data_IF_313978767562
#
_entry.id   IF_313978767562
#
_cell.length_a   1.000
_cell.length_b   1.000
_cell.length_c   1.000
_cell.angle_alpha   90.00
_cell.angle_beta   90.00
_cell.angle_gamma   90.00
#
_symmetry.space_group_name_H-M   'P 1'
#
loop_
_entity.id
_entity.type
_entity.pdbx_description
1 polymer ?
#
# COMPACT_ATOMS: atom_id res chain seq x y z
N UNK A 1 -17.57 -6.31 -34.53
CA UNK A 1 -18.67 -4.96 -33.60
C UNK A 1 -20.11 -5.44 -34.38
N UNK A 2 -21.27 -5.81 -33.44
CA UNK A 2 -22.41 -6.29 -33.74
C UNK A 2 -23.00 -5.15 -34.86
N UNK A 3 -23.73 -5.36 -36.00
CA UNK A 3 -24.41 -4.60 -37.01
C UNK A 3 -25.61 -3.72 -36.15
N UNK A 4 -25.86 -3.66 -34.90
CA UNK A 4 -26.51 -2.97 -34.36
C UNK A 4 -25.65 -1.82 -33.19
N UNK A 5 -24.28 -2.15 -32.96
CA UNK A 5 -23.41 -1.21 -32.42
C UNK A 5 -23.25 0.02 -33.65
N UNK A 6 -22.74 -0.04 -34.72
CA UNK A 6 -22.64 0.15 -36.10
C UNK A 6 -23.64 1.08 -36.40
N UNK A 7 -24.99 0.66 -36.25
CA UNK A 7 -26.16 1.39 -36.67
C UNK A 7 -26.63 2.31 -35.68
N UNK A 8 -26.46 2.40 -34.42
CA UNK A 8 -26.51 3.23 -33.36
C UNK A 8 -25.37 4.47 -33.48
N UNK A 9 -23.94 4.14 -33.65
CA UNK A 9 -23.01 4.89 -34.17
C UNK A 9 -23.21 6.13 -35.06
N UNK A 10 -23.84 4.93 -36.31
CA UNK A 10 -24.38 6.41 -37.33
C UNK A 10 -25.32 7.62 -36.98
N UNK A 11 -26.35 6.74 -35.79
CA UNK A 11 -27.10 8.01 -35.30
C UNK A 11 -26.73 8.92 -34.70
N UNK A 12 -25.55 8.51 -33.78
CA UNK A 12 -24.86 9.31 -32.88
C UNK A 12 -24.14 10.36 -33.94
N UNK A 13 -23.55 10.08 -35.00
CA UNK A 13 -22.82 10.77 -36.15
C UNK A 13 -24.27 11.12 -36.58
N UNK A 14 -25.10 11.08 -37.01
CA UNK A 14 -25.96 11.96 -37.32
C UNK A 14 -27.27 13.04 -36.38
N UNK A 15 -26.14 13.38 -35.20
CA UNK A 15 -26.41 14.21 -34.06
C UNK A 15 -27.40 13.74 -33.25
N UNK A 16 -28.07 12.92 -33.26
CA UNK A 16 -29.12 12.36 -32.17
C UNK A 16 -28.53 11.78 -31.30
N UNK A 17 -28.06 12.96 -30.08
CA UNK A 17 -27.68 12.22 -29.03
C UNK A 17 -28.72 12.52 -28.03
N UNK A 18 -29.08 11.22 -27.62
CA UNK A 18 -29.99 10.82 -26.23
C UNK A 18 -29.32 10.39 -25.25
N UNK A 19 -30.13 10.12 -24.21
CA UNK A 19 -29.30 9.45 -22.94
C UNK A 19 -30.24 7.69 -23.47
N UNK A 20 -30.87 7.50 -23.99
CA UNK A 20 -31.31 6.34 -24.62
C UNK A 20 -30.71 5.19 -25.30
N UNK A 21 -30.46 6.67 -26.66
CA UNK A 21 -29.41 6.15 -27.20
C UNK A 21 -27.56 5.70 -27.02
N UNK A 22 -27.18 6.51 -25.99
CA UNK A 22 -26.28 6.42 -25.42
C UNK A 22 -25.59 5.28 -24.33
N UNK A 23 -26.94 5.24 -23.53
CA UNK A 23 -27.47 3.78 -22.92
C UNK A 23 -27.06 2.64 -24.08
N UNK A 24 -27.99 2.73 -24.97
CA UNK A 24 -27.82 1.58 -25.73
C UNK A 24 -26.20 1.27 -26.72
N UNK A 25 -26.04 2.07 -26.97
CA UNK A 25 -24.87 1.99 -27.37
C UNK A 25 -23.66 1.43 -26.05
N UNK A 26 -23.55 1.83 -24.79
CA UNK A 26 -22.54 1.31 -23.91
C UNK A 26 -23.51 -0.39 -23.37
N UNK A 27 -24.49 -0.61 -22.97
CA UNK A 27 -25.38 -1.80 -23.67
C UNK A 27 -24.99 -2.81 -24.71
N UNK A 28 -24.37 -2.12 -25.76
CA UNK A 28 -23.49 -2.90 -26.87
C UNK A 28 -22.20 -3.04 -26.91
N UNK A 29 -21.93 -1.67 -26.44
CA UNK A 29 -20.05 -2.45 -25.83
C UNK A 29 -20.02 -3.03 -25.03
N UNK A 30 -21.07 -3.24 -24.00
CA UNK A 30 -20.73 -4.64 -22.67
C UNK A 30 -20.80 -5.81 -23.60
N UNK A 31 -21.92 -5.81 -24.16
CA UNK A 31 -22.12 -7.32 -24.77
C UNK A 31 -20.80 -7.97 -25.65
N UNK A 32 -20.12 -6.61 -26.27
CA UNK A 32 -18.87 -7.43 -26.59
C UNK A 32 -17.45 -7.33 -25.85
N UNK A 33 -17.71 -6.96 -24.64
CA UNK A 33 -16.78 -7.35 -23.98
C UNK A 33 -15.55 -6.16 -23.89
N UNK A 34 -16.44 -4.91 -23.86
CA UNK A 34 -15.31 -3.45 -24.19
C UNK A 34 -15.81 -2.78 -23.50
N UNK A 35 -15.28 -2.58 -22.00
CA UNK A 35 -15.36 -1.90 -20.60
C UNK A 35 -15.28 -0.53 -21.24
N UNK A 36 -14.45 -0.09 -21.64
CA UNK A 36 -13.66 1.44 -21.71
C UNK A 36 -14.65 1.93 -22.85
N UNK A 37 -15.14 1.68 -23.98
CA UNK A 37 -15.63 1.88 -24.22
C UNK A 37 -17.36 2.31 -24.04
N UNK A 38 -17.58 1.43 -23.69
CA UNK A 38 -19.00 1.06 -22.88
C UNK A 38 -18.89 2.50 -21.66
N UNK A 39 -17.94 2.56 -20.88
CA UNK A 39 -18.31 3.32 -20.10
C UNK A 39 -17.86 5.08 -20.27
N UNK A 40 -17.26 5.42 -21.86
CA UNK A 40 -17.89 6.93 -22.11
C UNK A 40 -19.00 7.01 -22.77
N UNK A 41 -19.40 6.15 -23.47
CA UNK A 41 -21.18 6.22 -23.93
C UNK A 41 -21.81 6.55 -22.38
N UNK A 42 -21.89 5.48 -21.11
CA UNK A 42 -22.70 5.32 -20.19
C UNK A 42 -22.44 6.42 -19.23
N UNK A 43 -21.64 6.89 -19.02
CA UNK A 43 -20.77 8.69 -18.34
C UNK A 43 -21.93 9.39 -18.91
N UNK A 44 -21.64 9.67 -20.18
CA UNK A 44 -22.68 10.59 -21.35
C UNK A 44 -24.00 10.37 -21.11
N UNK A 45 -24.67 9.24 -20.68
CA UNK A 45 -26.02 8.88 -20.45
C UNK A 45 -26.43 9.23 -19.17
N UNK A 46 -25.40 9.20 -17.94
CA UNK A 46 -25.70 9.75 -16.85
C UNK A 46 -25.73 11.53 -16.56
N UNK A 47 -24.94 11.85 -17.61
CA UNK A 47 -25.04 13.36 -17.49
C UNK A 47 -26.21 14.00 -18.27
N UNK A 48 -26.94 13.04 -19.03
CA UNK A 48 -27.99 13.70 -20.12
C UNK A 48 -28.87 13.30 -19.33
N UNK A 49 -29.28 12.27 -18.46
CA UNK A 49 -30.79 12.07 -16.95
C UNK A 49 -29.79 11.24 -15.93
N UNK A 50 -29.54 12.00 -15.31
CA UNK A 50 -29.02 11.77 -13.79
C UNK A 50 -29.92 10.65 -13.17
N UNK A 51 -31.20 10.77 -13.75
CA UNK A 51 -32.26 9.86 -12.92
C UNK A 51 -32.71 8.23 -13.62
N UNK A 52 -31.77 8.14 -14.65
CA UNK A 52 -31.60 7.25 -15.64
C UNK A 52 -31.10 5.78 -14.78
N UNK A 53 -31.46 5.20 -13.99
CA UNK A 53 -31.45 3.92 -12.86
C UNK A 53 -30.40 2.84 -13.73
N UNK A 54 -31.22 2.70 -14.62
CA UNK A 54 -30.54 1.67 -16.02
C UNK A 54 -29.50 1.89 -16.39
N UNK A 55 -29.01 3.35 -16.80
CA UNK A 55 -27.98 4.05 -17.22
C UNK A 55 -26.40 3.61 -16.29
N UNK A 56 -27.04 4.03 -14.61
CA UNK A 56 -26.24 3.64 -13.76
C UNK A 56 -25.77 2.59 -13.53
N UNK A 57 -26.28 1.41 -13.03
CA UNK A 57 -26.55 -0.31 -12.96
C UNK A 57 -25.72 -0.55 -14.09
N UNK A 58 -25.73 -0.48 -15.51
CA UNK A 58 -24.29 -0.83 -16.38
C UNK A 58 -23.39 0.01 -16.16
N UNK A 59 -23.39 1.58 -16.01
CA UNK A 59 -22.12 1.76 -15.74
C UNK A 59 -21.04 1.19 -14.52
N UNK A 60 -21.58 1.00 -13.69
CA UNK A 60 -20.73 0.39 -12.88
C UNK A 60 -20.72 -1.15 -13.39
N UNK A 61 -21.49 -2.04 -13.60
CA UNK A 61 -20.57 -2.65 -14.56
C UNK A 61 -19.61 -3.17 -15.58
N UNK A 62 -19.91 -1.94 -16.07
CA UNK A 62 -18.57 -1.32 -17.19
C UNK A 62 -17.25 -1.48 -16.50
N UNK A 63 -17.43 -0.09 -15.43
CA UNK A 63 -16.10 0.21 -14.44
C UNK A 63 -15.71 -1.46 -13.82
N UNK A 64 -16.55 -2.41 -13.45
CA UNK A 64 -16.05 -3.17 -13.09
C UNK A 64 -14.83 -4.27 -14.04
N UNK A 65 -15.47 -4.60 -15.01
CA UNK A 65 -15.14 -5.42 -16.12
C UNK A 65 -13.72 -4.36 -16.93
N UNK A 66 -13.47 -3.32 -16.58
CA UNK A 66 -12.46 -2.49 -16.88
C UNK A 66 -11.71 -2.16 -15.62
N UNK A 67 -11.59 -2.84 -14.82
CA UNK A 67 -10.76 -3.51 -13.39
C UNK A 67 -11.19 -2.38 -12.42
N UNK A 68 -11.90 -0.56 -12.80
CA UNK A 68 -12.12 -0.11 -11.79
C UNK A 68 -13.37 -0.06 -10.82
N UNK A 69 -12.94 -0.61 -9.51
CA UNK A 69 -13.76 -1.37 -8.73
C UNK A 69 -14.11 -0.30 -7.77
N UNK A 70 -13.49 0.84 -7.51
CA UNK A 70 -14.05 1.58 -6.85
C UNK A 70 -15.15 2.44 -7.47
N UNK A 71 -14.60 3.26 -8.68
CA UNK A 71 -15.40 3.70 -9.93
C UNK A 71 -16.87 2.89 -9.99
N UNK A 72 -16.96 1.66 -9.97
CA UNK A 72 -18.10 0.71 -10.09
C UNK A 72 -19.24 0.62 -8.89
N UNK A 73 -18.28 0.73 -7.26
CA UNK A 73 -19.23 1.01 -6.43
C UNK A 73 -19.35 2.31 -6.19
N UNK A 74 -18.64 3.45 -6.74
CA UNK A 74 -19.48 4.87 -6.75
C UNK A 74 -20.60 5.10 -7.84
N UNK A 75 -20.50 4.20 -8.75
CA UNK A 75 -21.95 4.46 -9.57
C UNK A 75 -23.06 3.44 -9.18
N UNK A 76 -22.92 2.23 -8.81
CA UNK A 76 -24.35 1.99 -7.97
C UNK A 76 -24.85 2.57 -6.86
N UNK A 77 -23.71 3.56 -5.94
CA UNK A 77 -24.20 4.43 -4.81
C UNK A 77 -25.62 5.30 -5.54
N UNK A 78 -24.73 6.19 -6.76
CA UNK A 78 -25.60 7.27 -7.48
C UNK A 78 -26.32 6.23 -8.18
N UNK A 79 -26.45 5.55 -8.35
CA UNK A 79 -27.71 4.78 -8.81
C UNK A 79 -28.84 4.35 -8.52
N UNK A 80 -28.40 3.70 -6.90
CA UNK A 80 -29.20 3.37 -5.95
C UNK A 80 -30.41 4.92 -5.73
N UNK A 81 -28.97 5.71 -5.54
CA UNK A 81 -30.13 7.49 -5.07
C UNK A 81 -31.25 7.87 -6.32
N UNK A 82 -30.92 7.65 -7.51
CA UNK A 82 -31.77 7.47 -8.88
C UNK A 82 -32.95 6.84 -8.68
N UNK A 83 -32.64 5.68 -8.03
CA UNK A 83 -33.48 4.83 -7.98
C UNK A 83 -34.74 4.70 -7.51
N UNK A 84 -34.13 5.30 -6.22
CA UNK A 84 -35.20 5.75 -4.91
C UNK A 84 -35.69 7.01 -5.38
N UNK A 85 -35.11 7.86 -5.80
CA UNK A 85 -35.83 8.69 -6.37
C UNK A 85 -36.80 9.03 -7.75
N UNK A 86 -37.16 7.99 -8.23
CA UNK A 86 -37.73 7.30 -9.26
C UNK A 86 -38.83 6.40 -8.75
N UNK A 87 -38.85 6.11 -7.29
CA UNK A 87 -39.45 4.75 -6.67
C UNK A 87 -39.05 3.29 -7.27
N UNK A 88 -37.85 3.88 -8.13
CA UNK A 88 -37.47 1.77 -8.74
C UNK A 88 -36.50 1.31 -8.06
N UNK A 89 -37.95 1.01 -7.00
CA UNK A 89 -36.94 -0.13 -5.78
C UNK A 89 -36.54 -1.34 -6.30
N UNK A 90 -37.11 -1.98 -7.71
CA UNK A 90 -36.13 -3.40 -7.68
C UNK A 90 -34.79 -3.25 -8.38
N UNK A 91 -34.59 -1.89 -9.25
CA UNK A 91 -32.66 -1.61 -9.45
C UNK A 91 -32.51 -1.22 -8.50
N UNK A 92 -32.74 -0.77 -7.39
CA UNK A 92 -32.22 0.25 -6.24
C UNK A 92 -32.03 -1.09 -4.95
N UNK A 93 -33.00 -2.24 -5.06
CA UNK A 93 -32.14 -3.36 -4.53
C UNK A 93 -31.47 -4.50 -5.03
N UNK A 94 -30.98 -4.33 -6.77
CA UNK A 94 -30.74 -4.87 -7.54
C UNK A 94 -28.92 -4.28 -7.42
N UNK A 95 -29.38 -3.07 -7.22
CA UNK A 95 -27.58 -2.72 -7.50
C UNK A 95 -27.02 -2.22 -5.71
N UNK A 96 -27.95 -2.16 -4.76
CA UNK A 96 -27.38 -2.73 -3.55
C UNK A 96 -26.63 -4.06 -3.13
N UNK A 97 -26.86 -5.19 -4.53
CA UNK A 97 -26.20 -6.42 -4.41
C UNK A 97 -25.25 -6.43 -5.14
N UNK A 98 -25.21 -5.77 -5.72
CA UNK A 98 -23.88 -5.56 -6.75
C UNK A 98 -22.63 -4.71 -5.96
N UNK A 99 -22.87 -4.01 -5.39
CA UNK A 99 -21.88 -2.66 -4.43
C UNK A 99 -22.05 -3.86 -3.02
N UNK A 100 -22.64 -4.36 -2.66
CA UNK A 100 -22.22 -5.47 -1.43
C UNK A 100 -20.90 -6.59 -2.06
N UNK A 101 -21.45 -6.60 -3.10
CA UNK A 101 -20.31 -7.92 -3.62
C UNK A 101 -19.31 -7.28 -4.21
N UNK A 102 -19.51 -6.05 -4.71
CA UNK A 102 -17.83 -5.29 -4.96
C UNK A 102 -17.25 -4.80 -3.86
N UNK A 103 -17.80 -3.98 -2.99
CA UNK A 103 -17.37 -3.73 -1.69
C UNK A 103 -16.66 -4.36 -1.09
N UNK A 104 -17.30 -5.96 -0.88
CA UNK A 104 -16.80 -7.19 -0.30
C UNK A 104 -15.49 -7.58 -1.32
N UNK A 105 -15.06 -7.73 -2.22
CA UNK A 105 -13.96 -7.69 -3.28
C UNK A 105 -13.19 -6.53 -3.00
N UNK A 106 -13.99 -5.28 -2.90
CA UNK A 106 -13.18 -3.84 -2.50
C UNK A 106 -13.32 -3.57 -0.74
N UNK A 107 -12.49 -4.51 0.33
CA UNK A 107 -12.36 -4.02 1.55
C UNK A 107 -11.33 -3.06 1.62
N UNK A 108 -11.56 -1.87 1.11
CA UNK A 108 -11.22 -0.80 2.37
C UNK A 108 -12.19 0.00 2.72
N UNK A 109 -12.39 0.25 3.61
CA UNK A 109 -13.47 1.17 4.06
C UNK A 109 -13.23 2.54 3.99
N UNK A 110 -13.68 3.46 3.88
CA UNK A 110 -13.56 4.85 4.22
C UNK A 110 -12.99 5.03 5.33
N UNK A 111 -11.96 4.91 6.03
CA UNK A 111 -11.42 4.75 6.86
C UNK A 111 -11.24 6.27 7.61
N UNK A 112 -11.97 6.26 8.98
CA UNK A 112 -12.10 7.70 9.28
C UNK A 112 -11.18 8.38 9.18
N UNK A 113 -10.95 9.43 9.05
CA UNK A 113 -10.04 10.91 8.46
C UNK A 113 -8.91 10.61 10.12
N UNK A 114 -9.44 10.48 11.24
CA UNK A 114 -8.60 10.44 12.26
C UNK A 114 -7.47 8.84 12.42
N UNK A 115 -7.97 7.86 11.97
CA UNK A 115 -7.55 6.27 11.51
C UNK A 115 -6.19 7.08 10.75
N UNK A 116 -6.37 7.60 9.49
CA UNK A 116 -5.38 7.89 8.43
C UNK A 116 -4.55 9.00 8.55
N UNK A 117 -4.94 9.95 9.56
CA UNK A 117 -4.00 10.72 10.32
C UNK A 117 -2.92 9.99 11.60
N UNK A 118 -3.88 9.22 12.17
CA UNK A 118 -3.07 8.24 13.09
C UNK A 118 -2.03 7.29 12.53
N UNK A 119 -1.99 6.65 10.96
CA UNK A 119 -1.18 5.98 10.34
C UNK A 119 -0.47 7.07 9.85
N UNK A 120 -0.78 7.80 9.17
CA UNK A 120 0.53 9.37 8.97
C UNK A 120 1.23 9.23 9.66
N UNK A 121 1.19 9.63 11.38
CA UNK A 121 1.48 10.18 12.62
C UNK A 121 2.25 8.92 13.01
N UNK A 122 1.92 7.57 12.87
CA UNK A 122 3.23 6.54 13.47
C UNK A 122 4.14 6.45 11.76
N UNK A 123 3.63 6.60 10.59
CA UNK A 123 4.75 5.96 9.74
C UNK A 123 5.52 7.04 9.50
N UNK A 124 5.30 8.32 9.83
CA UNK A 124 6.08 10.12 9.74
C UNK A 124 7.37 10.06 10.91
N UNK A 125 6.31 9.12 12.05
CA UNK A 125 7.17 9.04 13.38
C UNK A 125 8.34 8.00 12.71
N UNK A 126 8.27 6.97 12.52
CA UNK A 126 9.49 6.18 12.10
C UNK A 126 10.30 6.35 11.37
N UNK A 127 9.63 6.97 10.15
CA UNK A 127 10.53 7.68 9.15
C UNK A 127 11.48 8.95 9.46
N UNK A 128 11.17 9.48 10.91
CA UNK A 128 11.92 10.43 11.07
C UNK A 128 12.89 9.69 11.84
N UNK A 129 12.57 8.60 12.98
CA UNK A 129 13.45 8.61 13.56
C UNK A 129 14.71 7.45 12.75
N UNK A 130 14.18 6.60 11.87
CA UNK A 130 14.82 6.15 11.18
C UNK A 130 16.20 6.67 9.96
N UNK A 131 15.70 8.00 9.67
CA UNK A 131 15.99 9.45 9.14
C UNK A 131 17.54 9.45 10.35
N UNK A 132 17.23 9.86 11.44
CA UNK A 132 18.26 10.25 12.08
C UNK A 132 18.69 9.00 12.39
N UNK A 133 18.59 7.91 12.68
CA UNK A 133 19.88 6.58 12.88
C UNK A 133 20.60 6.75 11.56
N UNK A 134 19.89 6.90 10.45
CA UNK A 134 20.89 6.65 9.34
C UNK A 134 21.87 8.16 9.10
N UNK A 135 21.77 9.45 9.39
CA UNK A 135 21.84 10.67 9.58
C UNK A 135 23.35 10.48 10.56
N UNK A 136 22.82 9.97 12.04
CA UNK A 136 24.12 9.66 12.95
C UNK A 136 25.01 8.82 12.91
N UNK A 137 24.81 7.59 11.95
CA UNK A 137 25.99 6.43 11.28
C UNK A 137 26.24 6.79 9.90
N UNK A 138 25.75 8.03 9.26
CA UNK A 138 26.74 8.71 8.17
C UNK A 138 27.92 9.73 8.73
N UNK A 139 27.52 10.25 9.83
CA UNK A 139 28.23 10.95 10.39
C UNK A 139 29.40 10.31 11.40
N UNK A 140 28.87 9.34 11.71
CA UNK A 140 29.68 8.65 12.62
C UNK A 140 30.31 7.82 12.13
N UNK A 141 30.55 7.25 10.82
CA UNK A 141 30.64 5.93 10.13
C UNK A 141 31.90 5.05 10.40
N UNK A 142 33.25 5.99 11.16
CA UNK A 142 34.31 5.25 11.47
C UNK A 142 33.66 4.31 13.09
N UNK A 143 33.19 5.62 14.08
CA UNK A 143 32.43 4.53 15.07
C UNK A 143 31.57 3.54 14.53
N UNK A 144 30.97 3.53 13.73
CA UNK A 144 29.15 2.54 13.45
C UNK A 144 30.18 1.15 12.82
N UNK A 145 31.44 1.73 12.19
CA UNK A 145 32.03 0.32 11.30
C UNK A 145 33.07 -0.13 12.68
N UNK A 146 33.45 0.29 13.51
CA UNK A 146 34.44 0.08 14.47
C UNK A 146 33.50 -0.86 14.85
N UNK A 147 32.60 -0.27 15.89
CA UNK A 147 30.87 -1.42 16.73
C UNK A 147 30.94 -2.44 15.81
N UNK A 148 30.92 -2.81 14.59
CA UNK A 148 30.62 -3.96 14.00
C UNK A 148 31.59 -4.68 13.71
N UNK A 149 32.56 -4.17 13.71
CA UNK A 149 34.08 -4.57 13.55
C UNK A 149 33.98 -5.80 14.76
N UNK A 150 33.60 -4.78 16.01
CA UNK A 150 33.78 -5.56 17.22
C UNK A 150 33.32 -6.82 17.52
N UNK A 151 32.46 -6.83 16.96
CA UNK A 151 31.12 -8.02 16.56
C UNK A 151 31.64 -8.93 15.89
N UNK A 152 32.04 -8.71 14.63
CA UNK A 152 32.76 -9.67 13.82
C UNK A 152 34.16 -10.40 14.40
N UNK A 153 34.68 -9.55 15.02
CA UNK A 153 36.12 -10.64 15.99
C UNK A 153 35.95 -10.81 17.21
N UNK A 154 34.05 -11.12 17.20
CA UNK A 154 34.04 -11.64 18.46
C UNK A 154 34.39 -10.65 19.85
N UNK A 155 35.12 -9.48 19.86
CA UNK A 155 35.78 -9.39 21.14
C UNK A 155 34.86 -9.21 22.35
N UNK A 156 33.43 -9.24 22.45
CA UNK A 156 33.47 -9.04 23.70
C UNK A 156 33.40 -10.50 24.28
N UNK A 157 33.79 -11.74 23.42
CA UNK A 157 33.66 -13.26 24.52
C UNK A 157 34.89 -13.62 24.40
N UNK A 158 36.03 -12.28 24.88
CA UNK A 158 37.84 -12.22 24.49
C UNK A 158 37.85 -11.36 26.01
N UNK A 159 37.14 -10.48 26.11
CA UNK A 159 37.06 -9.73 27.53
C UNK A 159 37.02 -10.49 28.62
N UNK A 160 37.82 -10.02 29.77
CA UNK A 160 37.76 -11.07 30.80
C UNK A 160 36.72 -10.86 31.42
N UNK A 161 36.02 -12.19 32.09
CA UNK A 161 36.78 -13.42 32.04
C UNK A 161 36.40 -13.98 30.43
N UNK A 162 37.58 -14.23 29.96
CA UNK A 162 37.04 -14.97 28.48
C UNK A 162 36.21 -15.81 28.56
N UNK A 163 35.38 -16.32 27.57
CA UNK A 163 34.45 -17.61 27.46
C UNK A 163 35.07 -18.11 26.36
N UNK A 164 35.60 -19.44 26.77
CA UNK A 164 36.41 -20.17 25.48
C UNK A 164 35.01 -20.84 24.91
N UNK A 165 34.83 -20.88 23.59
CA UNK A 165 33.93 -21.04 22.92
C UNK A 165 34.15 -21.78 21.57
N UNK A 166 33.55 -22.77 20.85
CA UNK A 166 34.29 -23.13 19.60
C UNK A 166 33.64 -22.21 18.64
N UNK A 167 32.82 -21.39 18.69
CA UNK A 167 32.30 -20.32 17.94
C UNK A 167 33.53 -19.52 17.66
N UNK A 168 34.41 -19.12 18.58
CA UNK A 168 35.45 -18.07 17.79
C UNK A 168 36.27 -18.79 16.84
N UNK A 169 36.33 -19.87 16.01
CA UNK A 169 36.63 -20.00 14.48
C UNK A 169 36.10 -19.67 13.57
N UNK A 170 34.53 -18.53 13.55
CA UNK A 170 33.74 -17.85 13.10
C UNK A 170 34.41 -16.36 12.94
N UNK A 171 35.26 -16.42 13.53
CA UNK A 171 35.84 -14.55 13.64
C UNK A 171 35.88 -13.81 12.82
N UNK A 172 36.04 -12.43 11.95
CA UNK A 172 36.34 -11.72 11.06
C UNK A 172 36.89 -11.35 11.65
N UNK A 173 38.62 -10.65 11.13
CA UNK A 173 39.61 -9.27 11.26
C UNK A 173 39.56 -8.62 10.66
N UNK A 174 38.75 -8.76 9.40
CA UNK A 174 39.26 -7.70 8.55
C UNK A 174 37.97 -6.62 8.36
N UNK A 175 38.48 -4.87 8.30
CA UNK A 175 38.14 -4.04 8.27
C UNK A 175 37.17 -4.14 6.78
N UNK A 176 37.72 -4.64 6.10
CA UNK A 176 36.57 -4.51 4.52
C UNK A 176 35.13 -5.26 4.73
N UNK A 177 35.17 -6.26 5.57
CA UNK A 177 33.76 -6.68 6.00
C UNK A 177 32.92 -5.57 7.03
N UNK A 178 33.56 -5.06 7.56
CA UNK A 178 32.80 -4.37 8.60
C UNK A 178 31.97 -3.16 8.08
N UNK A 179 32.82 -2.55 7.30
CA UNK A 179 32.61 -1.23 5.91
C UNK A 179 31.54 -1.81 5.34
N UNK A 180 31.21 -2.98 4.59
CA UNK A 180 30.45 -3.69 3.71
C UNK A 180 29.48 -4.23 4.91
N UNK A 181 29.56 -4.43 5.74
CA UNK A 181 27.96 -4.69 6.53
C UNK A 181 27.55 -3.43 6.76
N UNK A 182 28.18 -2.77 7.42
CA UNK A 182 27.83 -1.26 7.44
C UNK A 182 27.09 -0.05 6.38
N UNK A 183 27.34 -0.30 5.15
CA UNK A 183 27.26 0.14 4.05
C UNK A 183 25.94 -0.75 3.74
N UNK A 184 25.60 -2.02 3.79
CA UNK A 184 24.62 -2.26 3.51
C UNK A 184 23.60 -2.52 4.27
N UNK A 185 23.76 -1.99 6.03
CA UNK A 185 22.63 -2.03 6.72
C UNK A 185 21.98 -0.40 6.25
N UNK A 186 23.36 0.52 6.13
CA UNK A 186 22.65 1.97 5.79
C UNK A 186 21.86 2.11 4.46
N UNK A 187 22.64 1.35 3.58
CA UNK A 187 21.22 1.42 2.18
C UNK A 187 20.08 0.65 2.09
N UNK A 188 19.69 0.06 3.05
CA UNK A 188 18.60 -1.20 3.53
C UNK A 188 17.68 0.03 4.71
N UNK A 189 18.49 0.80 5.41
CA UNK A 189 18.10 1.52 6.13
C UNK A 189 17.24 3.17 5.40
N UNK A 190 18.45 3.36 4.64
CA UNK A 190 17.94 5.09 4.15
C UNK A 190 16.57 4.41 2.84
N UNK A 191 16.69 3.20 2.83
CA UNK A 191 15.53 2.48 1.50
C UNK A 191 14.41 2.48 2.16
N UNK A 192 14.79 2.00 3.29
CA UNK A 192 13.07 1.65 4.37
C UNK A 192 12.41 3.57 4.78
N UNK A 193 13.66 4.25 4.74
CA UNK A 193 12.95 5.60 5.27
C UNK A 193 12.42 6.38 4.07
N UNK A 194 13.13 6.29 3.23
CA UNK A 194 12.41 7.03 1.73
C UNK A 194 11.17 6.41 1.87
N UNK A 195 10.99 5.00 1.98
CA UNK A 195 9.65 4.36 1.54
C UNK A 195 8.64 4.94 2.75
N UNK A 196 9.00 4.41 4.02
CA UNK A 196 7.76 5.29 5.05
C UNK A 196 7.89 6.85 4.89
N UNK A 197 8.67 7.62 4.71
CA UNK A 197 8.65 9.04 3.87
C UNK A 197 7.47 9.28 2.61
N UNK A 198 7.63 8.11 1.61
CA UNK A 198 6.54 8.11 0.70
C UNK A 198 5.16 8.02 1.47
N UNK A 199 4.94 6.59 1.76
CA UNK A 199 3.96 6.43 2.62
C UNK A 199 3.17 6.98 3.34
N UNK A 200 4.11 7.89 4.48
CA UNK A 200 3.66 9.16 4.96
C UNK A 200 3.03 10.30 4.26
N UNK A 201 3.68 10.36 3.22
CA UNK A 201 3.21 11.86 2.59
C UNK A 201 2.04 11.39 2.14
N UNK A 202 1.91 10.01 1.43
CA UNK A 202 0.57 9.74 0.47
C UNK A 202 -0.71 9.90 1.49
N UNK A 203 -0.39 9.21 3.21
CA UNK A 203 -1.51 8.93 3.74
C UNK A 203 -1.92 10.02 4.07
N UNK A 204 -1.31 11.54 4.57
CA UNK A 204 -1.09 12.83 4.51
C UNK A 204 -2.14 13.07 3.56
N UNK A 205 -2.13 13.18 2.21
CA UNK A 205 -2.37 13.23 1.38
C UNK A 205 -4.18 12.63 0.82
N UNK A 206 -4.04 11.66 1.20
CA UNK A 206 -5.46 11.10 1.24
C UNK A 206 -6.23 11.46 2.29
N UNK A 207 -5.58 11.87 3.73
CA UNK A 207 -6.70 12.39 4.18
C UNK A 207 -7.42 14.05 4.11
N UNK A 208 -6.04 14.86 3.52
CA UNK A 208 -6.08 16.32 3.51
C UNK A 208 -7.22 16.31 1.83
N UNK A 209 -7.19 15.04 1.07
CA UNK A 209 -7.74 15.14 -0.28
C UNK A 209 -9.18 14.13 -0.03
N UNK A 210 -9.40 13.45 0.51
CA UNK A 210 -10.37 12.02 0.61
C UNK A 210 -10.03 11.42 -1.01
N UNK A 211 -8.44 10.92 -1.19
CA UNK A 211 -8.03 10.33 -2.31
C UNK A 211 -8.36 8.96 -1.58
N UNK A 212 -8.21 7.77 -2.18
CA UNK A 212 -7.76 6.72 -1.85
C UNK A 212 -6.56 6.56 -0.88
N UNK A 213 -6.40 5.72 -0.18
CA UNK A 213 -5.45 5.61 1.08
C UNK A 213 -4.11 4.16 0.35
N UNK A 214 -4.42 3.83 -0.59
CA UNK A 214 -3.88 2.49 -0.72
C UNK A 214 -2.13 2.48 -1.01
N UNK A 215 -2.26 3.58 -1.83
CA UNK A 215 -0.58 3.89 -2.03
C UNK A 215 0.10 4.36 -0.94
N UNK A 216 -0.22 5.16 0.39
CA UNK A 216 0.17 5.21 1.38
C UNK A 216 0.48 4.04 2.42
N UNK A 217 -0.39 3.02 2.33
CA UNK A 217 -0.62 1.67 2.95
C UNK A 217 0.56 0.79 2.25
N UNK A 218 0.40 0.94 1.19
CA UNK A 218 1.54 0.21 0.57
C UNK A 218 3.23 0.35 0.59
N UNK A 219 3.23 1.55 0.26
CA UNK A 219 4.64 2.48 0.88
C UNK A 219 4.70 2.23 2.14
N UNK A 220 3.92 2.17 2.97
CA UNK A 220 4.35 2.08 4.51
C UNK A 220 4.65 0.87 4.79
N UNK A 221 4.17 -0.09 4.19
CA UNK A 221 4.08 -1.24 4.51
C UNK A 221 5.72 -2.17 3.81
N UNK A 222 5.80 -1.44 3.04
CA UNK A 222 7.22 -1.91 2.05
C UNK A 222 8.20 -1.43 2.68
N UNK A 223 8.38 -0.34 3.23
CA UNK A 223 9.21 0.29 4.38
C UNK A 223 9.62 -0.22 5.28
N UNK A 224 7.99 -1.09 6.14
CA UNK A 224 8.25 -1.52 7.69
C UNK A 224 8.97 -2.81 6.94
N UNK A 225 8.81 -3.20 6.04
CA UNK A 225 9.31 -4.54 6.01
C UNK A 225 10.70 -4.92 5.85
N UNK A 226 11.14 -3.70 4.67
CA UNK A 226 12.46 -3.63 4.79
C UNK A 226 13.14 -3.22 6.39
N UNK A 227 12.83 -2.42 7.02
CA UNK A 227 12.77 -2.07 8.49
C UNK A 227 13.29 -3.64 9.48
N UNK A 228 12.12 -4.35 9.13
CA UNK A 228 11.84 -6.03 9.73
C UNK A 228 13.15 -6.62 8.91
N UNK A 229 13.11 -6.37 8.13
CA UNK A 229 14.70 -7.04 7.17
C UNK A 229 16.12 -6.64 7.89
N UNK A 230 16.14 -5.35 7.97
CA UNK A 230 17.15 -4.37 8.94
C UNK A 230 17.47 -5.50 10.03
N UNK A 231 16.34 -5.69 11.07
CA UNK A 231 16.47 -6.04 12.29
C UNK A 231 16.96 -7.47 12.29
N UNK A 232 16.03 -8.20 11.19
CA UNK A 232 16.39 -9.85 11.29
C UNK A 232 17.91 -10.11 10.81
N UNK A 233 18.35 -8.65 10.14
CA UNK A 233 19.43 -9.30 9.62
C UNK A 233 20.91 -9.09 10.50
N UNK A 234 21.02 -8.04 11.55
CA UNK A 234 21.64 -7.74 12.51
C UNK A 234 21.16 -9.03 13.18
N UNK A 235 20.21 -9.74 14.08
CA UNK A 235 19.77 -10.89 14.72
C UNK A 235 20.40 -11.99 14.50
N UNK A 236 20.37 -12.12 13.11
CA UNK A 236 21.22 -13.32 12.50
C UNK A 236 22.86 -13.15 12.83
N UNK A 237 23.12 -12.15 12.27
CA UNK A 237 24.77 -11.94 12.01
C UNK A 237 25.13 -12.15 13.37
N UNK A 238 24.23 -11.26 14.89
CA UNK A 238 24.57 -11.52 15.76
C UNK A 238 24.56 -13.08 16.32
N UNK A 239 23.36 -13.80 16.10
CA UNK A 239 23.50 -15.21 16.62
C UNK A 239 24.81 -15.74 15.89
N UNK A 240 25.20 -16.08 14.57
CA UNK A 240 26.06 -16.32 14.12
C UNK A 240 27.64 -15.83 14.85
N UNK A 241 27.88 -15.03 15.37
CA UNK A 241 28.78 -14.38 16.23
C UNK A 241 28.87 -14.14 17.57
N UNK A 242 28.10 -14.99 17.99
CA UNK A 242 27.77 -15.39 19.39
C UNK A 242 27.39 -14.42 20.28
N UNK A 243 27.06 -13.12 19.89
CA UNK A 243 27.18 -11.61 20.88
C UNK A 243 26.04 -11.76 21.83
N UNK A 244 25.03 -12.46 21.59
CA UNK A 244 23.96 -12.95 22.90
C UNK A 244 24.54 -13.11 24.03
N UNK A 245 25.79 -13.70 23.72
CA UNK A 245 26.36 -14.31 25.29
C UNK A 245 26.68 -13.44 26.24
N UNK A 246 27.33 -12.18 25.88
CA UNK A 246 27.81 -10.93 26.01
C UNK A 246 26.89 -9.68 26.11
N UNK A 247 26.30 -9.77 24.92
CA UNK A 247 25.66 -8.38 24.95
C UNK A 247 23.96 -8.52 24.26
N UNK A 248 23.57 -9.42 25.52
CA UNK A 248 21.90 -9.54 25.88
C UNK A 248 21.07 -8.42 25.83
N UNK A 249 21.39 -7.08 26.19
CA UNK A 249 20.53 -5.84 25.98
C UNK A 249 20.62 -5.38 24.09
N UNK A 250 21.92 -6.15 23.66
CA UNK A 250 21.49 -5.35 22.47
C UNK A 250 20.76 -6.12 21.37
N UNK A 251 20.83 -7.43 21.67
CA UNK A 251 19.70 -8.60 21.71
C UNK A 251 18.21 -8.27 22.55
N UNK A 252 17.92 -7.90 23.26
CA UNK A 252 16.32 -7.28 23.32
C UNK A 252 16.05 -6.18 22.86
N UNK A 253 16.90 -5.47 22.51
CA UNK A 253 17.00 -3.96 21.68
C UNK A 253 16.51 -4.34 20.58
N UNK A 254 17.00 -5.66 19.81
CA UNK A 254 16.60 -5.92 17.78
C UNK A 254 14.87 -6.50 18.17
N UNK A 255 15.05 -7.29 19.26
CA UNK A 255 13.41 -8.07 19.32
C UNK A 255 12.48 -6.89 19.48
N UNK A 256 12.96 -5.96 20.25
CA UNK A 256 11.82 -5.03 20.93
C UNK A 256 11.76 -4.27 19.49
N UNK A 257 12.86 -3.61 18.81
CA UNK A 257 12.32 -3.35 17.36
C UNK A 257 11.64 -4.31 16.19
N UNK A 258 11.71 -5.17 16.43
CA UNK A 258 10.67 -5.96 14.98
C UNK A 258 10.17 -6.32 15.69
N UNK A 259 9.23 -6.51 16.93
CA UNK A 259 8.05 -6.59 17.53
C UNK A 259 7.06 -5.44 16.99
N UNK A 260 7.84 -4.03 17.39
CA UNK A 260 7.40 -2.53 17.33
C UNK A 260 6.83 -2.59 15.55
N UNK A 261 8.17 -3.36 15.04
CA UNK A 261 7.86 -3.26 13.29
C UNK A 261 6.43 -3.93 12.81
N UNK A 262 6.35 -5.31 13.64
CA UNK A 262 5.50 -5.98 13.11
C UNK A 262 4.13 -5.09 14.01
N UNK A 263 3.88 -4.87 14.83
CA UNK A 263 3.19 -4.09 15.04
C UNK A 263 2.63 -2.94 14.12
N UNK A 264 3.36 -2.09 14.11
CA UNK A 264 2.92 -1.35 13.19
C UNK A 264 2.61 -1.54 11.69
N UNK A 265 3.14 -2.59 10.97
CA UNK A 265 2.76 -3.37 10.03
C UNK A 265 1.36 -3.65 10.05
N UNK A 266 0.73 -4.22 11.50
CA UNK A 266 -0.55 -4.76 11.62
C UNK A 266 -1.74 -2.90 11.85
N UNK A 267 -0.83 -1.92 12.26
CA UNK A 267 -1.58 -0.99 12.66
C UNK A 267 -1.85 -0.28 11.56
N UNK A 268 -0.93 -0.20 10.34
CA UNK A 268 -1.14 0.19 8.73
C UNK A 268 -1.80 -0.46 7.89
N UNK A 269 -2.20 -1.93 7.98
CA UNK A 269 -2.77 -2.64 7.60
C UNK A 269 -3.88 -3.21 8.14
N UNK A 270 -4.73 -2.86 9.43
CA UNK A 270 -5.78 -3.05 9.60
C UNK A 270 -6.73 -1.91 9.44
#
# INVERSE_FOLDING_TARGET
>A
MTGLAERLSARLAAGADSHILRFALGAACLKCGDGAAAIVHLERAVVLDPDYSAAWAQLGRARLLAGLTQGACAAWQSGIAAAERRGDIQSARQMQVFLKRASRAWIVPDLPPAILLFKAMLVCGLALWSAITVLNNIRDFRGAAAAIARTLAMMPLKEEPAIPTPLLRRELLSDGWSILALAAILAMQALATALLGLGGYELIRACLTAVSPERGIWFSTAGLGVMALVWLSRMSGGLWFGYWIRQGELQLTQIALLIMTVVATLAVNA
#
